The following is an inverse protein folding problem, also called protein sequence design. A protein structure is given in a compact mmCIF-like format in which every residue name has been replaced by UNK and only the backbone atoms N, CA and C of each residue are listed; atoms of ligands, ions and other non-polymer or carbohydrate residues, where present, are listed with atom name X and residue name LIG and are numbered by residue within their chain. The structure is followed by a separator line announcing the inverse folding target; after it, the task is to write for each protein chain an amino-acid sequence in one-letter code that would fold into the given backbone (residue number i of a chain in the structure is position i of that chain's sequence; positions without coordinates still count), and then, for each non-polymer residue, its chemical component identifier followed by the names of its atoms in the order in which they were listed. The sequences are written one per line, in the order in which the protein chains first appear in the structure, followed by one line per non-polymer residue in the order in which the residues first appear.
data_IF_365649514983
#
_entry.id   IF_365649514983
#
_cell.length_a   1.000
_cell.length_b   1.000
_cell.length_c   1.000
_cell.angle_alpha   90.00
_cell.angle_beta   90.00
_cell.angle_gamma   90.00
#
_symmetry.space_group_name_H-M   'P 1'
#
loop_
_entity.id
_entity.type
_entity.pdbx_description
1 polymer ?
#
# COMPACT_ATOMS: atom_id res chain seq x y z
N UNK A 1 -24.83 -11.87 -14.00
CA UNK A 1 -24.19 -12.04 -13.10
C UNK A 1 -25.29 -12.20 -11.64
N UNK A 2 -24.71 -12.78 -10.74
CA UNK A 2 -25.33 -12.82 -9.63
C UNK A 2 -24.84 -11.89 -8.66
N UNK A 3 -25.43 -11.03 -7.90
CA UNK A 3 -25.49 -9.89 -6.63
C UNK A 3 -25.39 -10.91 -5.88
N UNK A 4 -24.78 -11.15 -4.54
CA UNK A 4 -24.87 -11.12 -2.59
C UNK A 4 -24.42 -10.35 -1.99
N UNK A 5 -25.10 -10.04 -0.86
CA UNK A 5 -24.54 -8.75 -0.23
C UNK A 5 -24.23 -10.27 1.28
N UNK A 6 -23.10 -9.71 2.10
CA UNK A 6 -22.74 -10.48 3.16
C UNK A 6 -23.25 -9.66 4.51
N UNK A 7 -23.17 -9.44 5.13
CA UNK A 7 -23.75 -8.75 6.71
C UNK A 7 -22.68 -9.08 7.51
N UNK A 8 -22.15 -10.22 7.73
CA UNK A 8 -21.31 -10.49 8.99
C UNK A 8 -19.79 -11.65 7.83
N UNK A 9 -18.60 -11.20 8.57
CA UNK A 9 -17.82 -11.89 8.40
C UNK A 9 -18.11 -13.18 7.46
N UNK A 10 -18.76 -14.32 8.60
CA UNK A 10 -18.79 -15.94 8.15
C UNK A 10 -19.67 -15.76 7.35
N UNK A 11 -21.07 -15.08 6.86
CA UNK A 11 -21.68 -15.29 5.41
C UNK A 11 -20.53 -14.59 4.24
N UNK A 12 -19.93 -14.03 4.48
CA UNK A 12 -18.91 -13.19 3.12
C UNK A 12 -18.11 -14.74 2.72
N UNK A 13 -17.43 -15.48 3.91
CA UNK A 13 -16.74 -16.74 3.30
C UNK A 13 -17.15 -17.81 3.19
N UNK A 14 -18.74 -17.95 3.60
CA UNK A 14 -19.32 -18.74 2.92
C UNK A 14 -20.36 -18.52 1.22
N UNK A 15 -20.54 -17.28 1.68
CA UNK A 15 -20.77 -16.97 -0.13
C UNK A 15 -19.88 -17.21 -0.94
N UNK A 16 -18.51 -16.95 -0.61
CA UNK A 16 -17.11 -16.82 -1.26
C UNK A 16 -17.07 -18.40 -1.64
N UNK A 17 -17.23 -19.33 -0.94
CA UNK A 17 -16.80 -20.58 -1.22
C UNK A 17 -18.16 -21.55 -2.10
N UNK A 18 -18.89 -20.86 -1.88
CA UNK A 18 -20.64 -21.51 -2.37
C UNK A 18 -20.44 -20.95 -4.27
N UNK A 19 -19.73 -20.03 -4.27
CA UNK A 19 -19.78 -19.35 -5.76
C UNK A 19 -18.60 -19.48 -6.77
N UNK A 20 -17.91 -20.21 -7.32
CA UNK A 20 -17.09 -20.21 -8.17
C UNK A 20 -16.76 -19.80 -9.23
N UNK A 21 -15.84 -18.82 -9.24
CA UNK A 21 -15.24 -17.77 -10.08
C UNK A 21 -16.21 -16.47 -9.74
N UNK A 22 -16.52 -16.39 -8.76
CA UNK A 22 -16.72 -15.40 -8.06
C UNK A 22 -15.64 -14.04 -7.36
N UNK A 23 -16.31 -12.72 -7.48
CA UNK A 23 -15.40 -11.49 -7.06
C UNK A 23 -15.93 -11.37 -5.80
N UNK A 24 -15.05 -10.63 -4.90
CA UNK A 24 -15.16 -9.20 -3.90
C UNK A 24 -15.23 -8.16 -4.45
N UNK A 25 -17.30 -7.63 -3.82
CA UNK A 25 -17.16 -5.99 -4.06
C UNK A 25 -17.14 -4.95 -2.81
N UNK A 26 -16.30 -4.35 -2.40
CA UNK A 26 -16.34 -3.78 -1.27
C UNK A 26 -16.46 -1.96 -2.02
N UNK A 27 -15.65 -1.03 -1.69
CA UNK A 27 -16.47 0.58 -2.76
C UNK A 27 -16.45 0.30 -4.16
N UNK A 28 -16.25 -0.91 -4.47
CA UNK A 28 -16.68 -1.17 -6.09
C UNK A 28 -16.37 0.20 -6.81
N UNK A 29 -14.80 1.07 -6.87
CA UNK A 29 -14.08 1.76 -7.34
C UNK A 29 -13.11 1.38 -8.65
N UNK A 30 -12.95 -0.10 -8.73
CA UNK A 30 -12.21 -0.41 -9.88
C UNK A 30 -12.83 -1.01 -10.29
N UNK A 31 -13.35 -2.39 -9.27
CA UNK A 31 -14.03 -3.54 -10.27
C UNK A 31 -15.13 -3.84 -11.31
N UNK A 32 -16.04 -2.48 -10.71
CA UNK A 32 -17.26 -1.76 -11.65
C UNK A 32 -17.05 -1.15 -12.95
N UNK A 33 -15.88 -0.76 -13.08
CA UNK A 33 -14.63 -0.18 -14.01
C UNK A 33 -14.55 -1.31 -14.74
N UNK A 34 -13.93 -2.84 -14.64
CA UNK A 34 -13.45 -3.62 -14.98
C UNK A 34 -14.45 -4.50 -15.45
N UNK A 35 -15.40 -4.50 -14.78
CA UNK A 35 -16.69 -5.35 -15.08
C UNK A 35 -17.30 -4.36 -16.71
N UNK A 36 -17.46 -3.09 -16.40
CA UNK A 36 -17.94 -2.26 -17.69
C UNK A 36 -17.06 -2.26 -19.01
N UNK A 37 -15.83 -2.29 -18.33
CA UNK A 37 -15.16 -2.02 -19.87
C UNK A 37 -14.57 -3.87 -20.16
N UNK A 38 -15.21 -5.05 -19.65
CA UNK A 38 -15.48 -6.18 -19.83
C UNK A 38 -14.44 -6.80 -20.08
N UNK A 39 -13.15 -6.18 -19.11
CA UNK A 39 -11.95 -6.84 -18.42
C UNK A 39 -11.95 -8.23 -17.68
N UNK A 40 -13.49 -8.21 -16.56
CA UNK A 40 -13.15 -9.87 -15.93
C UNK A 40 -15.08 -9.84 -16.25
N UNK A 41 -15.40 -11.02 -16.26
CA UNK A 41 -16.63 -11.71 -16.36
C UNK A 41 -17.14 -12.34 -15.03
N UNK A 42 -17.40 -11.88 -14.10
CA UNK A 42 -17.67 -13.18 -12.53
C UNK A 42 -18.80 -13.18 -12.94
N UNK A 43 -19.33 -14.17 -12.28
CA UNK A 43 -20.20 -15.12 -12.10
C UNK A 43 -21.20 -14.65 -11.11
N UNK A 44 -20.60 -14.35 -10.29
CA UNK A 44 -20.80 -13.91 -9.13
C UNK A 44 -20.08 -12.65 -8.70
N UNK A 45 -20.98 -11.71 -7.49
CA UNK A 45 -20.72 -10.38 -6.65
C UNK A 45 -20.78 -10.30 -5.75
N UNK A 46 -19.88 -10.64 -4.93
CA UNK A 46 -20.21 -10.98 -3.01
C UNK A 46 -20.02 -9.63 -2.83
N UNK A 47 -20.66 -8.79 -2.34
CA UNK A 47 -20.59 -7.15 -1.55
C UNK A 47 -20.67 -7.59 -0.27
N UNK A 48 -19.50 -7.58 0.10
CA UNK A 48 -19.05 -6.95 1.62
C UNK A 48 -19.36 -5.72 2.14
N UNK A 49 -20.05 -4.71 1.54
CA UNK A 49 -19.92 -3.26 2.03
C UNK A 49 -20.34 -2.89 3.56
N UNK A 50 -21.59 -4.10 3.55
CA UNK A 50 -22.29 -4.56 4.99
C UNK A 50 -21.82 -4.77 6.07
N UNK A 51 -20.23 -5.61 6.14
CA UNK A 51 -19.45 -6.48 6.71
C UNK A 51 -18.97 -5.35 7.90
N UNK A 52 -19.07 -5.21 8.69
CA UNK A 52 -19.35 -3.82 9.99
C UNK A 52 -17.40 -4.15 10.73
N UNK A 53 -17.40 -5.68 10.86
CA UNK A 53 -16.14 -6.50 11.34
C UNK A 53 -14.95 -5.81 10.00
N UNK A 54 -15.26 -5.63 9.16
CA UNK A 54 -14.34 -5.35 8.37
C UNK A 54 -13.83 -3.53 8.27
N UNK A 55 -14.62 -2.82 9.00
CA UNK A 55 -14.66 -1.52 9.12
C UNK A 55 -13.95 -0.79 10.48
N UNK A 56 -13.14 -1.87 11.23
CA UNK A 56 -12.31 -1.57 12.01
C UNK A 56 -10.83 -0.56 11.67
N UNK A 57 -10.86 0.08 12.78
CA UNK A 57 -9.51 0.92 13.21
C UNK A 57 -8.77 0.44 14.90
N UNK A 58 -7.85 -0.85 15.09
CA UNK A 58 -7.98 -1.00 15.92
C UNK A 58 -6.60 -0.12 15.95
N UNK A 59 -6.34 -0.21 17.54
CA UNK A 59 -4.88 0.32 17.92
C UNK A 59 -5.00 -1.31 19.25
N UNK A 60 -3.78 -1.67 19.41
CA UNK A 60 -3.21 -2.55 20.42
C UNK A 60 -2.01 -2.01 21.16
N UNK A 61 -1.35 -2.67 22.27
CA UNK A 61 -0.33 -2.13 22.76
C UNK A 61 1.11 -2.05 21.85
N UNK A 62 0.93 -3.08 20.79
CA UNK A 62 2.49 -2.70 20.11
C UNK A 62 2.05 -2.52 18.73
N UNK A 63 0.42 -3.01 17.98
CA UNK A 63 0.21 -2.94 17.14
C UNK A 63 -0.86 -2.19 16.41
N UNK A 64 -1.13 -1.94 15.36
CA UNK A 64 -2.38 -1.13 14.81
C UNK A 64 -3.29 -2.22 13.87
N UNK A 65 -4.13 -3.03 13.59
CA UNK A 65 -5.20 -2.88 13.17
C UNK A 65 -6.15 -2.75 11.99
N UNK A 66 -6.23 -2.60 11.01
CA UNK A 66 -6.99 -1.81 9.96
C UNK A 66 -7.72 -3.00 9.36
N UNK A 67 -9.15 -2.79 9.09
CA UNK A 67 -9.95 -3.61 8.63
C UNK A 67 -10.10 -3.34 6.89
N UNK A 68 -10.16 -4.72 6.26
CA UNK A 68 -10.17 -4.46 5.24
C UNK A 68 -10.90 -3.53 4.23
N UNK A 69 -12.14 -3.38 4.94
CA UNK A 69 -13.20 -2.76 4.64
C UNK A 69 -13.13 -0.71 5.03
N UNK A 70 -12.20 -0.75 5.54
CA UNK A 70 -11.96 0.76 6.30
C UNK A 70 -11.71 1.57 4.84
N UNK A 71 -12.25 2.79 4.47
CA UNK A 71 -12.21 3.61 3.65
C UNK A 71 -10.61 4.82 3.41
N UNK A 72 -10.50 5.07 2.83
CA UNK A 72 -8.91 6.27 2.74
C UNK A 72 -9.70 7.33 3.68
N UNK A 73 -10.94 8.14 3.32
CA UNK A 73 -11.80 8.65 4.06
C UNK A 73 -11.65 8.67 5.63
N UNK A 74 -11.74 6.89 6.22
CA UNK A 74 -11.68 6.70 7.80
C UNK A 74 -10.34 7.06 8.23
N UNK A 75 -9.46 6.25 7.11
CA UNK A 75 -8.14 6.76 7.66
C UNK A 75 -7.42 8.18 8.06
N UNK A 76 -7.73 8.92 6.76
CA UNK A 76 -7.63 9.97 7.34
C UNK A 76 -8.08 10.89 8.30
N UNK A 77 -9.41 10.67 8.38
CA UNK A 77 -9.79 11.31 9.88
C UNK A 77 -9.83 10.48 11.12
N UNK A 78 -9.04 9.17 11.08
CA UNK A 78 -7.84 8.98 12.57
C UNK A 78 -6.62 9.42 13.12
N UNK A 79 -7.10 9.97 14.44
CA UNK A 79 -6.07 10.68 15.15
C UNK A 79 -4.87 9.49 15.18
N UNK A 80 -5.05 8.25 14.48
CA UNK A 80 -3.80 7.15 14.70
C UNK A 80 -2.81 6.80 13.81
N UNK A 81 -3.39 8.10 12.71
CA UNK A 81 -2.41 8.05 11.68
C UNK A 81 -1.43 9.58 11.59
N UNK A 82 -1.50 9.98 12.66
CA UNK A 82 -0.80 11.30 12.94
C UNK A 82 0.81 11.14 13.29
N UNK A 83 1.64 11.97 13.39
CA UNK A 83 2.62 12.08 14.38
C UNK A 83 3.47 10.83 13.32
N UNK A 84 4.41 9.87 13.83
CA UNK A 84 4.81 8.82 12.84
C UNK A 84 4.33 7.80 12.19
N UNK A 85 3.04 8.24 11.44
CA UNK A 85 2.57 7.57 10.43
C UNK A 85 1.75 8.87 9.92
N UNK A 86 2.53 10.06 9.56
CA UNK A 86 1.57 10.89 8.86
C UNK A 86 1.92 10.62 7.27
N UNK A 87 3.33 9.95 7.05
CA UNK A 87 3.03 9.39 5.59
C UNK A 87 2.20 8.60 5.29
N UNK A 88 1.58 7.63 6.11
CA UNK A 88 0.37 6.62 5.76
C UNK A 88 -0.77 7.50 5.67
N UNK A 89 -1.23 8.33 6.50
CA UNK A 89 -2.39 9.70 6.21
C UNK A 89 -2.06 10.30 4.76
N UNK A 90 -0.98 10.81 4.76
CA UNK A 90 -0.64 11.49 3.23
C UNK A 90 -0.58 10.57 2.21
N UNK A 91 -0.30 9.13 2.25
CA UNK A 91 -0.58 8.52 1.15
C UNK A 91 -2.27 8.15 0.48
N UNK A 92 -3.10 8.13 2.35
CA UNK A 92 -4.20 7.56 2.07
C UNK A 92 -5.14 8.93 1.14
N UNK A 93 -4.53 10.39 1.52
CA UNK A 93 -5.14 11.65 1.23
C UNK A 93 -4.60 11.55 -0.27
N UNK A 94 -3.73 11.29 -1.33
CA UNK A 94 -3.44 11.37 -1.81
C UNK A 94 -4.16 10.76 -3.44
N UNK A 95 -4.75 9.58 -2.84
CA UNK A 95 -5.71 8.58 -3.46
C UNK A 95 -7.21 9.41 -4.41
N UNK A 96 -6.88 9.04 -5.57
CA UNK A 96 -8.28 9.71 -6.17
C UNK A 96 -8.72 11.38 -5.98
N UNK A 97 -10.01 11.12 -6.11
CA UNK A 97 -10.90 12.31 -5.59
C UNK A 97 -11.39 11.50 -4.20
N UNK A 98 -12.23 13.03 -3.80
CA UNK A 98 -13.18 13.01 -2.47
C UNK A 98 -13.87 11.72 -1.97
N UNK A 99 -14.93 11.56 -3.75
CA UNK A 99 -15.76 10.74 -3.73
C UNK A 99 -14.82 9.33 -3.85
N UNK A 100 -13.77 8.95 -4.30
CA UNK A 100 -13.35 7.70 -4.29
C UNK A 100 -12.82 7.21 -3.30
N UNK A 101 -12.21 8.53 -2.25
CA UNK A 101 -11.68 7.75 -1.11
C UNK A 101 -12.90 7.71 -0.09
N UNK A 102 -14.21 8.06 -0.09
CA UNK A 102 -15.01 7.80 0.71
C UNK A 102 -15.78 6.57 0.27
N UNK A 103 -14.96 5.90 -0.71
CA UNK A 103 -15.37 4.17 -1.19
C UNK A 103 -14.72 3.18 -1.41
N UNK A 104 -13.23 3.79 -1.74
CA UNK A 104 -12.39 2.91 -2.01
C UNK A 104 -11.62 2.40 -0.63
N UNK A 105 -11.61 1.21 -0.64
CA UNK A 105 -11.04 0.54 0.54
C UNK A 105 -9.44 0.38 0.83
N UNK A 106 -8.96 0.25 1.53
CA UNK A 106 -7.32 -0.40 1.83
C UNK A 106 -7.66 -1.73 1.32
N UNK A 107 -8.33 -3.14 1.92
CA UNK A 107 -8.13 -4.04 1.11
C UNK A 107 -8.88 -4.26 -0.39
N UNK A 108 -9.40 -3.25 -0.74
CA UNK A 108 -9.91 -3.17 -2.27
C UNK A 108 -8.58 -2.86 -2.92
N UNK A 109 -8.09 -2.01 -2.30
CA UNK A 109 -6.72 -1.51 -3.06
C UNK A 109 -5.43 -2.65 -3.19
N UNK A 110 -5.10 -3.35 -2.03
CA UNK A 110 -4.40 -4.18 -2.03
C UNK A 110 -4.49 -5.70 -3.02
N UNK A 111 -5.92 -5.49 -2.88
CA UNK A 111 -6.13 -7.14 -4.24
C UNK A 111 -5.86 -6.18 -5.25
N UNK A 112 -6.33 -5.61 -5.62
CA UNK A 112 -6.13 -4.42 -6.96
C UNK A 112 -4.96 -5.19 -7.56
N UNK A 113 -3.89 -4.58 -6.52
CA UNK A 113 -2.49 -4.48 -6.81
C UNK A 113 -1.83 -3.92 -8.08
N UNK A 114 -2.39 -2.44 -8.10
CA UNK A 114 -2.03 -1.55 -8.84
C UNK A 114 -0.56 -1.17 -8.27
N UNK A 115 0.17 -0.96 -9.65
CA UNK A 115 1.96 -0.59 -9.14
C UNK A 115 1.76 0.91 -8.96
N UNK A 116 0.27 1.49 -8.85
CA UNK A 116 0.38 2.96 -9.05
C UNK A 116 -0.15 3.08 -7.49
N UNK A 117 -0.17 2.38 -6.44
CA UNK A 117 -1.49 2.34 -5.78
C UNK A 117 -0.89 2.75 -4.20
N UNK A 118 -0.87 4.52 -4.01
CA UNK A 118 -0.12 5.32 -3.11
C UNK A 118 -0.12 4.74 -1.56
N UNK A 119 -1.44 3.80 -1.08
CA UNK A 119 -1.31 3.16 0.10
C UNK A 119 -0.44 1.92 0.18
N UNK A 120 0.20 1.44 -0.32
CA UNK A 120 0.92 0.02 -0.80
C UNK A 120 2.48 0.37 -0.52
N UNK A 121 3.07 1.28 -0.65
CA UNK A 121 4.85 1.61 -0.51
C UNK A 121 4.69 1.86 1.16
N UNK A 122 4.04 2.63 1.95
CA UNK A 122 3.84 2.96 3.14
C UNK A 122 3.52 1.86 4.06
N UNK A 123 2.67 0.85 3.77
CA UNK A 123 2.33 -0.60 4.08
C UNK A 123 3.69 -1.52 3.80
N UNK A 124 3.91 -1.28 3.01
CA UNK A 124 5.63 -2.46 2.43
C UNK A 124 6.33 -1.63 3.37
N UNK A 125 6.66 -0.35 4.15
CA UNK A 125 7.91 0.04 4.96
C UNK A 125 7.55 -0.51 6.49
N UNK A 126 5.91 -0.27 6.62
CA UNK A 126 5.49 -0.93 7.84
C UNK A 126 5.55 -2.41 8.31
N UNK A 127 6.39 -3.36 7.00
CA UNK A 127 5.95 -4.88 6.95
C UNK A 127 4.83 -4.92 7.13
N UNK A 128 3.84 -4.52 7.12
CA UNK A 128 2.30 -5.29 7.39
C UNK A 128 2.03 -6.47 7.23
N UNK A 129 1.36 -7.10 7.76
CA UNK A 129 1.16 -8.52 7.79
C UNK A 129 -0.73 -8.26 7.17
N UNK A 130 -0.93 -9.08 5.98
CA UNK A 130 -2.29 -9.71 5.41
C UNK A 130 -2.63 -10.65 6.55
N UNK A 131 -4.26 -10.49 7.19
CA UNK A 131 -4.69 -11.53 8.14
C UNK A 131 -5.69 -11.80 6.80
N UNK A 132 -5.58 -13.07 6.26
CA UNK A 132 -7.03 -13.59 4.71
C UNK A 132 -7.86 -14.53 5.79
N UNK A 133 -8.70 -15.03 5.34
CA UNK A 133 -9.69 -16.02 5.77
C UNK A 133 -10.47 -16.70 5.12
N UNK A 134 -10.90 -17.87 5.11
CA UNK A 134 -11.13 -18.83 4.35
C UNK A 134 -11.85 -20.08 5.40
N UNK A 135 -13.10 -20.43 4.50
CA UNK A 135 -13.50 -21.72 5.34
C UNK A 135 -12.38 -22.49 5.83
N UNK A 136 -11.27 -22.49 5.31
CA UNK A 136 -10.12 -23.44 6.00
C UNK A 136 -9.38 -22.73 6.68
N UNK A 137 -9.99 -21.84 7.47
CA UNK A 137 -9.54 -21.06 8.71
C UNK A 137 -8.82 -19.49 8.51
N UNK A 138 -7.95 -19.11 9.23
CA UNK A 138 -7.20 -18.05 9.21
C UNK A 138 -6.07 -18.68 8.99
N UNK A 139 -5.34 -17.53 7.69
CA UNK A 139 -4.02 -17.32 7.49
C UNK A 139 -3.25 -15.85 7.81
N UNK A 140 -1.78 -15.86 8.09
CA UNK A 140 -1.12 -14.53 8.12
C UNK A 140 0.22 -14.07 6.77
N UNK A 141 -0.12 -13.54 6.40
CA UNK A 141 0.86 -13.36 4.66
C UNK A 141 1.32 -12.25 4.93
N UNK A 142 3.46 -11.59 4.88
CA UNK A 142 3.50 -10.54 4.90
C UNK A 142 2.88 -9.57 3.69
N UNK A 143 2.71 -8.69 3.49
CA UNK A 143 2.25 -7.71 2.23
C UNK A 143 3.64 -8.19 1.18
N UNK A 144 5.14 -8.39 1.52
CA UNK A 144 6.33 -8.18 0.71
C UNK A 144 6.14 -9.83 0.07
N UNK A 145 5.81 -10.95 0.58
CA UNK A 145 5.35 -12.10 0.55
C UNK A 145 3.97 -11.90 -0.39
N UNK A 146 2.91 -11.51 -0.60
CA UNK A 146 1.80 -10.97 -1.50
C UNK A 146 2.09 -11.15 -2.25
N UNK A 147 2.87 -9.80 -2.61
CA UNK A 147 3.25 -9.09 -3.88
C UNK A 147 4.58 -9.91 -4.79
N UNK A 148 5.21 -10.63 -4.17
CA UNK A 148 6.29 -11.50 -4.37
C UNK A 148 5.64 -12.82 -5.52
N UNK A 149 4.46 -13.42 -5.26
CA UNK A 149 3.99 -14.70 -5.91
C UNK A 149 3.15 -13.91 -7.33
N UNK A 150 3.67 -13.14 -7.83
CA UNK A 150 3.18 -12.93 -9.60
C UNK A 150 1.58 -13.00 -9.33
N UNK A 151 1.08 -13.18 -10.48
CA UNK A 151 -0.47 -13.24 -10.96
C UNK A 151 -1.74 -13.71 -9.50
N UNK A 152 -1.10 -14.45 -8.55
CA UNK A 152 -2.05 -14.91 -8.07
C UNK A 152 -1.73 -13.95 -6.52
N UNK A 153 -0.98 -12.82 -6.50
CA UNK A 153 -0.53 -11.85 -5.15
C UNK A 153 -0.74 -12.83 -3.54
N UNK A 154 -0.44 -13.52 -3.67
CA UNK A 154 -0.79 -15.09 -2.45
C UNK A 154 -1.72 -15.31 -1.80
N UNK A 155 -2.80 -14.68 -2.65
CA UNK A 155 -4.16 -14.74 -2.17
C UNK A 155 -4.92 -16.17 -2.99
N UNK A 156 -5.48 -16.68 -2.41
CA UNK A 156 -6.62 -17.97 -3.41
C UNK A 156 -8.13 -17.26 -3.72
N UNK A 157 -8.94 -18.02 -4.39
CA UNK A 157 -10.09 -17.69 -4.93
C UNK A 157 -11.29 -17.70 -3.47
N UNK A 158 -10.94 -18.56 -2.87
CA UNK A 158 -12.00 -18.53 -1.84
C UNK A 158 -11.36 -17.99 -0.53
N UNK A 159 -10.18 -17.17 -0.53
CA UNK A 159 -9.72 -16.52 0.68
C UNK A 159 -10.26 -14.89 0.43
N UNK A 160 -10.57 -13.96 1.82
CA UNK A 160 -10.61 -13.13 2.13
C UNK A 160 -10.17 -12.25 2.75
N UNK A 161 -9.71 -11.09 2.20
CA UNK A 161 -8.58 -10.61 3.16
C UNK A 161 -9.36 -9.43 4.17
N UNK A 162 -9.47 -9.72 5.16
CA UNK A 162 -9.97 -9.47 6.09
C UNK A 162 -9.46 -7.88 6.96
N UNK A 163 -8.21 -8.26 7.48
CA UNK A 163 -7.39 -7.04 7.80
C UNK A 163 -5.99 -6.75 7.85
N UNK A 164 -5.51 -5.59 7.56
CA UNK A 164 -4.09 -5.34 7.62
C UNK A 164 -3.50 -5.20 8.78
N UNK A 165 -2.43 -5.79 9.45
CA UNK A 165 -1.09 -5.57 10.70
C UNK A 165 -0.18 -4.64 10.14
N UNK A 166 0.45 -4.29 11.40
CA UNK A 166 1.23 -3.75 11.69
C UNK A 166 1.99 -3.34 12.74
N UNK A 167 2.92 -3.19 13.03
CA UNK A 167 3.99 -2.59 14.59
C UNK A 167 4.05 -1.25 14.45
N UNK A 168 4.12 -0.76 15.79
CA UNK A 168 3.42 0.97 15.49
C UNK A 168 5.28 1.13 15.49
N UNK A 169 5.41 1.86 14.56
CA UNK A 169 6.97 2.28 14.49
C UNK A 169 7.40 3.83 15.11
N UNK A 170 8.58 2.93 15.74
CA UNK A 170 9.18 4.27 16.69
C UNK A 170 9.92 5.57 15.59
N UNK A 171 10.30 5.48 14.51
CA UNK A 171 10.63 6.37 13.43
C UNK A 171 9.90 7.24 12.73
N UNK A 172 10.03 7.80 11.66
CA UNK A 172 8.65 8.42 11.30
C UNK A 172 8.47 8.34 9.93
N UNK A 173 7.11 7.68 9.26
CA UNK A 173 7.20 7.32 8.51
C UNK A 173 6.84 8.82 7.26
N UNK A 174 7.15 8.70 6.33
CA UNK A 174 6.99 9.69 5.56
C UNK A 174 6.42 9.04 3.85
N UNK A 175 5.94 9.95 3.16
CA UNK A 175 5.50 9.61 2.18
C UNK A 175 5.46 11.09 0.79
N UNK A 176 6.45 10.42 -0.40
CA UNK A 176 5.95 11.68 -1.67
C UNK A 176 5.68 10.76 -2.76
N UNK A 177 4.79 11.75 -3.70
CA UNK A 177 4.76 10.93 -4.97
C UNK A 177 4.89 12.17 -6.21
N UNK A 178 4.94 11.88 -7.53
CA UNK A 178 5.00 12.32 -8.22
C UNK A 178 4.10 12.02 -9.56
N UNK A 179 3.06 13.10 -9.52
CA UNK A 179 2.02 12.62 -10.36
C UNK A 179 1.86 14.17 -11.53
N UNK A 180 1.15 13.43 -13.13
CA UNK A 180 1.05 14.41 -13.97
C UNK A 180 0.26 15.70 -13.79
N UNK A 181 0.13 15.87 -13.10
CA UNK A 181 -1.08 16.85 -11.83
C UNK A 181 -0.86 16.85 -10.75
N UNK A 182 -1.19 18.09 -10.44
CA UNK A 182 -1.06 18.84 -8.71
C UNK A 182 -2.11 17.56 -7.79
N UNK A 183 -3.36 17.54 -8.27
CA UNK A 183 -4.56 16.90 -7.89
C UNK A 183 -4.82 15.57 -8.27
N UNK A 184 -5.59 14.86 -7.95
CA UNK A 184 -6.03 13.77 -8.48
C UNK A 184 -5.19 12.88 -9.51
N UNK A 185 -4.30 12.52 -9.28
CA UNK A 185 -2.91 12.17 -10.46
C UNK A 185 -2.68 10.36 -10.07
N UNK A 186 -2.86 9.68 -10.99
CA UNK A 186 -1.84 8.29 -10.78
C UNK A 186 -0.55 8.64 -10.49
N UNK A 187 0.01 7.93 -9.77
CA UNK A 187 1.41 8.37 -9.17
C UNK A 187 2.18 7.39 -10.46
N UNK A 188 2.98 8.70 -10.92
CA UNK A 188 4.53 7.90 -11.74
C UNK A 188 5.22 7.59 -11.12
N UNK A 189 5.47 8.27 -9.66
CA UNK A 189 6.44 7.50 -8.85
C UNK A 189 6.41 7.74 -7.53
N UNK A 190 5.86 6.91 -6.16
CA UNK A 190 5.41 7.19 -5.21
C UNK A 190 7.07 6.14 -4.42
N UNK A 191 7.25 7.28 -3.15
CA UNK A 191 8.38 6.52 -2.05
C UNK A 191 7.97 7.07 -0.65
N UNK A 192 8.02 5.94 0.08
CA UNK A 192 7.77 5.71 1.49
C UNK A 192 9.29 5.76 1.81
N UNK A 193 9.21 6.46 2.88
CA UNK A 193 10.19 6.48 4.21
C UNK A 193 10.21 5.85 6.06
N UNK A 194 10.57 5.28 6.22
CA UNK A 194 10.13 5.29 7.20
C UNK A 194 11.79 4.71 8.09
N UNK A 195 11.89 6.03 9.24
CA UNK A 195 13.78 6.35 9.43
C UNK A 195 13.52 7.20 10.99
N UNK A 196 14.22 6.04 11.48
CA UNK A 196 14.48 6.52 13.00
C UNK A 196 16.08 7.14 13.16
N UNK A 197 15.96 7.86 13.98
CA UNK A 197 17.48 8.82 14.11
C UNK A 197 17.85 8.35 15.17
N UNK A 198 19.53 8.53 16.00
CA UNK A 198 19.55 8.88 17.20
C UNK A 198 19.58 10.42 17.50
N UNK A 199 20.52 10.89 18.57
CA UNK A 199 20.72 11.90 19.34
C UNK A 199 21.47 12.92 18.00
N UNK A 200 22.40 11.95 17.70
CA UNK A 200 23.63 12.64 16.54
C UNK A 200 23.18 12.95 15.11
N UNK A 201 21.69 12.50 14.85
CA UNK A 201 21.45 12.08 13.66
C UNK A 201 21.60 11.12 12.87
N UNK A 202 22.02 10.04 13.43
CA UNK A 202 22.35 9.03 12.57
C UNK A 202 21.38 7.79 12.75
N UNK A 203 21.08 7.43 11.66
CA UNK A 203 19.95 6.00 10.48
C UNK A 203 20.33 4.94 11.34
N UNK A 204 19.38 4.79 12.64
CA UNK A 204 19.98 3.70 13.53
C UNK A 204 18.97 2.74 13.07
N UNK A 205 17.70 3.30 12.11
CA UNK A 205 16.59 2.37 11.55
C UNK A 205 16.26 2.78 10.36
N UNK A 206 15.87 2.27 9.11
CA UNK A 206 15.58 2.42 7.84
C UNK A 206 14.88 1.58 7.07
N UNK A 207 13.65 1.82 6.41
CA UNK A 207 12.82 0.97 5.40
C UNK A 207 12.81 2.02 4.33
N UNK A 208 12.74 1.70 3.07
CA UNK A 208 12.27 2.59 1.58
C UNK A 208 11.53 1.95 0.88
N UNK A 209 10.40 2.30 0.99
CA UNK A 209 9.39 1.27 -0.20
C UNK A 209 8.99 2.16 -1.58
N UNK A 210 8.80 1.51 -2.56
CA UNK A 210 8.74 2.40 -4.02
C UNK A 210 7.72 1.80 -4.51
N UNK A 211 6.52 2.65 -5.25
CA UNK A 211 5.67 2.55 -6.36
C UNK A 211 5.71 2.83 -7.30
N UNK A 212 5.48 2.36 -8.66
CA UNK A 212 5.62 2.74 -10.35
C UNK A 212 7.23 2.62 -10.42
N UNK A 213 7.87 2.12 -10.33
CA UNK A 213 9.19 2.09 -10.60
C UNK A 213 9.94 0.60 -10.46
N UNK A 214 9.17 -0.16 -10.25
CA UNK A 214 9.16 -1.59 -10.73
C UNK A 214 7.74 -2.04 -11.16
N UNK A 215 8.11 -3.79 -11.69
CA UNK A 215 6.41 -4.25 -11.83
C UNK A 215 5.38 -4.28 -10.94
N UNK A 216 5.84 -4.09 -9.61
CA UNK A 216 5.05 -4.19 -8.33
C UNK A 216 5.70 -3.12 -7.19
N UNK A 217 5.02 -2.73 -6.36
CA UNK A 217 5.37 -1.93 -5.17
C UNK A 217 6.44 -3.40 -4.44
N UNK A 218 7.36 -2.12 -3.91
CA UNK A 218 8.79 -3.04 -3.43
C UNK A 218 9.47 -2.14 -2.43
N UNK A 219 10.38 -2.91 -1.84
CA UNK A 219 11.03 -2.83 -0.84
C UNK A 219 12.58 -1.95 -1.22
N UNK A 220 13.28 -1.40 -1.00
CA UNK A 220 14.73 -0.47 -2.26
C UNK A 220 15.66 -1.31 -0.80
N UNK A 221 16.27 -2.38 -0.90
CA UNK A 221 17.27 -2.58 0.41
C UNK A 221 18.62 -2.18 -0.06
N UNK A 222 18.79 -1.93 -1.40
CA UNK A 222 20.22 -1.28 -1.54
C UNK A 222 20.33 0.17 -1.07
N UNK A 223 19.26 1.15 -1.20
CA UNK A 223 19.43 2.31 -0.54
C UNK A 223 19.43 2.30 0.69
N UNK A 224 18.37 1.50 1.72
CA UNK A 224 18.44 0.82 3.03
C UNK A 224 19.62 0.71 3.43
N UNK A 225 20.45 -0.52 3.11
CA UNK A 225 22.21 -0.73 3.59
C UNK A 225 22.39 0.86 3.39
N UNK A 226 22.52 1.45 1.87
CA UNK A 226 23.90 2.49 2.29
C UNK A 226 23.27 3.50 3.48
N UNK A 227 22.33 3.80 3.20
CA UNK A 227 21.30 4.89 4.36
C UNK A 227 21.94 4.13 6.00
N UNK A 228 21.68 3.02 6.44
CA UNK A 228 21.93 2.86 7.55
C UNK A 228 23.43 2.78 8.37
N UNK A 229 23.66 3.53 9.51
CA UNK A 229 24.47 4.08 10.11
C UNK A 229 25.21 5.19 9.99
N UNK A 230 25.07 5.84 8.65
CA UNK A 230 25.32 7.39 8.27
C UNK A 230 24.92 8.34 8.81
N UNK A 231 25.33 9.12 9.39
CA UNK A 231 24.93 10.21 9.89
C UNK A 231 23.69 11.13 8.98
N UNK A 232 22.49 11.39 8.95
CA UNK A 232 21.62 11.70 8.25
C UNK A 232 21.37 13.18 7.77
N UNK A 233 22.63 13.80 6.83
CA UNK A 233 22.88 14.99 5.82
C UNK A 233 23.00 14.95 4.68
N UNK A 234 22.91 16.24 4.21
CA UNK A 234 22.13 16.52 2.73
C UNK A 234 23.12 15.76 1.56
N UNK A 235 24.68 15.58 1.88
CA UNK A 235 25.43 14.84 1.01
C UNK A 235 25.03 13.13 0.88
N UNK A 236 24.72 12.80 2.11
CA UNK A 236 24.43 10.93 1.88
C UNK A 236 23.01 11.03 1.88
N UNK A 237 21.89 11.82 1.71
CA UNK A 237 20.54 12.00 0.98
C UNK A 237 20.71 12.23 -0.77
N UNK A 238 22.03 12.95 -1.26
CA UNK A 238 22.18 12.98 -2.94
C UNK A 238 22.50 11.53 -3.45
N UNK A 239 23.80 10.69 -2.43
CA UNK A 239 24.42 9.74 -2.60
C UNK A 239 23.35 9.19 -2.55
N UNK A 240 22.45 8.44 -1.53
CA UNK A 240 21.23 7.67 -1.53
C UNK A 240 20.56 7.76 -2.77
N UNK A 241 20.18 8.80 -3.14
CA UNK A 241 19.70 8.87 -5.05
C UNK A 241 20.34 8.40 -5.59
N UNK A 242 21.66 8.19 -6.08
CA UNK A 242 22.32 7.73 -7.36
C UNK A 242 22.64 6.15 -6.91
N UNK A 243 22.11 5.70 -5.18
CA UNK A 243 22.27 4.12 -5.42
C UNK A 243 20.63 3.60 -5.80
N UNK A 244 19.73 4.67 -5.70
CA UNK A 244 18.39 4.13 -6.10
C UNK A 244 18.20 4.19 -7.62
N UNK A 245 18.96 5.16 -8.08
CA UNK A 245 18.96 5.18 -9.67
C UNK A 245 19.68 3.84 -10.60
N UNK A 246 20.61 4.05 -9.77
CA UNK A 246 21.31 2.72 -10.11
C UNK A 246 20.62 0.95 -10.12
N UNK A 247 19.75 0.97 -8.86
CA UNK A 247 18.86 -0.22 -8.62
C UNK A 247 18.16 -0.15 -9.66
N UNK A 248 17.23 1.53 -10.16
CA UNK A 248 15.70 1.10 -11.39
C UNK A 248 16.79 1.38 -12.54
N UNK A 249 18.09 1.54 -13.29
CA UNK A 249 18.76 1.31 -14.11
C UNK A 249 18.28 -0.35 -14.97
N UNK A 250 18.89 -1.17 -13.66
CA UNK A 250 18.87 -2.58 -13.57
C UNK A 250 17.66 -3.07 -13.93
N UNK A 251 16.63 -2.65 -13.09
CA UNK A 251 14.68 -2.98 -13.54
C UNK A 251 14.23 -2.82 -14.41
N UNK A 252 14.38 -1.01 -14.82
CA UNK A 252 13.74 -0.62 -16.14
C UNK A 252 14.37 -0.59 -16.89
N UNK A 253 15.86 -1.48 -17.59
CA UNK A 253 16.35 -1.47 -18.38
C UNK A 253 15.60 -2.04 -19.47
N UNK A 254 15.19 -1.21 -21.05
CA UNK A 254 15.40 -1.12 -22.17
C UNK A 254 13.48 -0.39 -21.67
N UNK A 255 12.80 -0.01 -20.57
CA UNK A 255 11.97 0.60 -20.69
C UNK A 255 11.79 2.54 -21.19
N UNK A 256 10.85 2.20 -21.86
CA UNK A 256 11.04 4.46 -22.60
C UNK A 256 10.84 5.14 -21.28
N UNK A 257 10.36 4.79 -20.16
CA UNK A 257 10.11 5.63 -18.84
C UNK A 257 11.29 5.60 -18.38
N UNK A 258 12.24 4.91 -18.63
CA UNK A 258 13.50 5.30 -17.74
C UNK A 258 14.08 6.48 -17.91
N UNK A 259 14.13 7.18 -18.43
CA UNK A 259 15.18 8.25 -18.64
C UNK A 259 14.51 9.15 -17.75
N UNK A 260 12.81 9.66 -18.09
CA UNK A 260 12.51 10.43 -17.33
C UNK A 260 12.09 9.90 -16.00
N UNK A 261 12.34 8.40 -15.30
CA UNK A 261 11.81 8.55 -14.01
C UNK A 261 13.57 8.35 -13.07
N UNK A 262 14.27 7.80 -14.35
CA UNK A 262 15.68 8.08 -13.27
C UNK A 262 15.92 9.26 -13.19
N UNK A 263 15.57 10.61 -13.77
CA UNK A 263 15.78 12.08 -13.35
C UNK A 263 14.75 12.36 -12.12
N UNK A 264 13.74 12.18 -12.31
CA UNK A 264 12.40 12.26 -11.09
C UNK A 264 12.18 11.95 -10.27
N UNK A 265 12.96 11.03 -10.01
CA UNK A 265 13.67 10.32 -8.65
C UNK A 265 14.53 10.78 -7.92
N UNK A 266 15.20 11.39 -8.04
CA UNK A 266 16.03 11.88 -7.37
C UNK A 266 14.71 13.32 -6.39
N UNK A 267 14.46 14.03 -6.99
CA UNK A 267 13.25 15.29 -6.51
C UNK A 267 12.18 13.87 -5.07
N UNK A 268 11.53 13.04 -5.67
CA UNK A 268 10.45 12.41 -4.83
C UNK A 268 11.36 11.38 -3.89
N UNK A 269 12.53 11.02 -3.80
CA UNK A 269 13.41 10.84 -2.61
C UNK A 269 13.83 11.49 -1.47
N UNK A 270 14.18 12.84 -1.81
CA UNK A 270 14.66 13.86 -1.34
C UNK A 270 13.40 14.59 -0.53
N UNK A 271 12.08 14.84 -1.17
CA UNK A 271 10.82 14.77 -0.96
C UNK A 271 10.49 14.15 0.60
N UNK A 272 10.76 12.45 0.46
CA UNK A 272 10.60 12.05 1.27
C UNK A 272 11.18 11.78 2.55
N UNK A 273 12.90 12.41 2.03
CA UNK A 273 13.35 12.46 3.42
C UNK A 273 13.73 13.50 4.06
N UNK A 274 13.17 14.38 3.79
CA UNK A 274 12.99 15.69 3.79
C UNK A 274 12.40 15.93 5.49
N UNK A 275 10.70 15.29 5.11
CA UNK A 275 10.00 15.04 6.10
C UNK A 275 10.35 14.48 7.15
N UNK A 276 11.08 13.71 7.44
CA UNK A 276 11.84 12.60 8.83
C UNK A 276 11.79 13.71 9.64
N UNK A 277 12.54 15.03 9.35
CA UNK A 277 13.01 16.00 10.69
C UNK A 277 11.85 16.48 10.52
N UNK A 278 10.56 16.75 10.23
CA UNK A 278 9.31 18.02 10.83
C UNK A 278 8.62 17.11 11.60
#
# INVERSE_FOLDING_TARGET
MIVKQARTLKEAVELLSQYESSKIIAGGTDIVIQIYEKRIHPKALIDISKVDELKKIEEKDDYIEIGAGVTYTDIMESSLFEGNLKGFKKACSLVGSPQIRNRGTIGGNIVNASPAADSIPPLIALESTLILVSKRGKREVKIQDYFSHGKTFGIREDELLTAIRFRKPKGVLTFAKLGLRKALAISRISISALVDLDEDNRVIFVRIASGSIGKLPMREYEVEEFLHGKVFEENVVDESVKVLQESMDKRLAGRPTLPYKRRAIEAVLKEALSEVRQ
#
